data_IF_324483824392
#
_entry.id   IF_324483824392
#
_cell.length_a   1.000
_cell.length_b   1.000
_cell.length_c   1.000
_cell.angle_alpha   90.00
_cell.angle_beta   90.00
_cell.angle_gamma   90.00
#
_symmetry.space_group_name_H-M   'P 1'
#
loop_
_entity.id
_entity.type
_entity.pdbx_description
1 polymer ?
#
# COMPACT_ATOMS: atom_id res chain seq x y z
N UNK A 1 -7.43 15.68 -2.22
CA UNK A 1 -8.32 14.74 -2.01
C UNK A 1 -8.84 13.71 -3.57
N UNK A 2 -8.78 12.43 -3.58
CA UNK A 2 -8.76 11.79 -4.57
C UNK A 2 -10.71 11.66 -5.26
N UNK A 3 -10.77 11.36 -6.12
CA UNK A 3 -12.66 12.06 -6.36
C UNK A 3 -13.10 10.17 -6.74
N UNK A 4 -14.27 9.83 -6.29
CA UNK A 4 -14.45 8.51 -6.10
C UNK A 4 -14.32 7.96 -7.60
N UNK A 5 -13.71 6.68 -7.39
CA UNK A 5 -12.92 5.42 -8.52
C UNK A 5 -11.67 6.15 -8.45
N UNK A 6 -11.01 7.05 -7.89
CA UNK A 6 -9.55 7.49 -8.26
C UNK A 6 -8.57 6.18 -7.65
N UNK A 7 -7.41 6.00 -8.19
CA UNK A 7 -6.37 5.11 -7.88
C UNK A 7 -4.86 5.78 -7.13
N UNK A 8 -4.99 5.17 -5.91
CA UNK A 8 -4.03 5.35 -5.19
C UNK A 8 -2.97 4.21 -5.20
N UNK A 9 -1.84 4.58 -5.90
CA UNK A 9 -0.74 3.60 -5.82
C UNK A 9 0.34 4.07 -5.02
N UNK A 10 0.82 3.36 -4.29
CA UNK A 10 2.17 3.61 -3.54
C UNK A 10 3.01 2.51 -3.40
N UNK A 11 4.16 2.06 -3.28
CA UNK A 11 5.06 0.99 -3.03
C UNK A 11 5.53 1.09 -1.58
N UNK A 12 6.09 0.11 -0.90
CA UNK A 12 6.72 -0.29 0.58
C UNK A 12 7.97 -1.26 0.34
N UNK A 13 8.96 -1.03 0.92
CA UNK A 13 10.01 -2.03 0.87
C UNK A 13 9.47 -3.27 2.07
N UNK A 14 9.74 -4.24 1.31
CA UNK A 14 9.69 -5.64 2.63
C UNK A 14 9.71 -5.09 3.82
N UNK A 15 10.75 -4.70 4.60
CA UNK A 15 10.87 -4.64 5.42
C UNK A 15 9.98 -3.26 6.56
N UNK A 16 9.38 -2.24 5.53
CA UNK A 16 8.93 -1.09 5.97
C UNK A 16 7.47 -1.48 6.74
N UNK A 17 6.76 -2.53 6.88
CA UNK A 17 6.32 -2.91 7.97
C UNK A 17 6.89 -2.97 9.13
N UNK A 18 8.13 -3.67 9.38
CA UNK A 18 9.00 -3.73 10.76
C UNK A 18 8.84 -2.22 11.44
N UNK A 19 8.86 -1.70 10.78
CA UNK A 19 8.88 0.18 11.52
C UNK A 19 7.65 0.31 12.40
N UNK A 20 7.19 0.65 13.23
CA UNK A 20 6.23 1.03 13.67
C UNK A 20 5.24 1.96 12.64
N UNK A 21 5.75 3.41 12.19
CA UNK A 21 5.31 3.97 11.19
C UNK A 21 4.83 3.39 10.06
N UNK A 22 5.44 2.26 9.62
CA UNK A 22 5.36 1.79 8.71
C UNK A 22 4.21 0.61 8.94
N UNK A 23 4.15 -0.20 9.83
CA UNK A 23 3.28 -1.28 10.23
C UNK A 23 1.43 -0.22 10.22
N UNK A 24 1.69 1.07 10.83
CA UNK A 24 0.51 1.42 10.99
C UNK A 24 -0.17 1.93 9.73
N UNK A 25 0.66 2.43 8.97
CA UNK A 25 0.28 2.72 7.62
C UNK A 25 -0.30 1.79 6.84
N UNK A 26 0.77 1.00 6.36
CA UNK A 26 0.29 -0.46 5.86
C UNK A 26 -0.92 -1.45 6.05
N UNK A 27 -0.89 -1.62 7.26
CA UNK A 27 -1.85 -2.61 8.60
C UNK A 27 -3.13 -1.90 8.66
N UNK A 28 -3.03 -0.96 9.07
CA UNK A 28 -4.42 0.18 9.74
C UNK A 28 -4.53 1.03 8.50
N UNK A 29 -4.08 2.15 8.65
CA UNK A 29 -4.60 3.60 7.38
C UNK A 29 -5.16 3.09 6.19
N UNK A 30 -3.74 2.30 5.56
CA UNK A 30 -4.48 2.59 4.24
C UNK A 30 -5.58 1.20 3.69
N UNK A 31 -5.46 0.07 4.86
CA UNK A 31 -6.76 -1.01 4.31
C UNK A 31 -8.38 -0.15 4.74
N UNK A 32 -8.30 0.98 6.25
CA UNK A 32 -9.47 1.55 6.39
C UNK A 32 -9.80 2.78 5.67
N UNK A 33 -8.70 3.07 4.71
CA UNK A 33 -8.65 3.83 3.71
C UNK A 33 -9.28 3.77 2.28
N UNK A 34 -8.95 2.67 2.07
CA UNK A 34 -9.39 2.16 0.51
C UNK A 34 -10.06 0.65 0.80
N UNK A 35 -10.46 0.41 1.32
CA UNK A 35 -11.39 -1.41 1.24
C UNK A 35 -11.14 -2.10 0.30
N UNK A 36 -10.33 -3.10 0.22
CA UNK A 36 -9.55 -4.10 -0.90
C UNK A 36 -8.79 -3.51 -1.97
N UNK A 37 -7.47 -2.61 -0.75
CA UNK A 37 -6.24 -2.86 -1.04
C UNK A 37 -5.81 -3.96 -1.85
N UNK A 38 -5.17 -3.45 -3.08
CA UNK A 38 -4.60 -5.11 -3.60
C UNK A 38 -3.20 -5.11 -3.69
N UNK A 39 -2.53 -5.88 -3.37
CA UNK A 39 -1.05 -5.69 -2.76
C UNK A 39 -0.15 -6.90 -3.62
N UNK A 40 0.63 -5.90 -4.59
CA UNK A 40 1.24 -6.96 -6.01
C UNK A 40 3.09 -6.86 -5.04
N UNK A 41 3.05 -8.17 -5.63
CA UNK A 41 4.85 -8.71 -5.27
C UNK A 41 5.04 -9.81 -4.12
N UNK A 42 6.11 -10.07 -3.44
CA UNK A 42 7.34 -9.37 -3.80
C UNK A 42 8.20 -8.89 -5.07
N UNK A 43 8.54 -7.65 -5.66
CA UNK A 43 8.86 -7.61 -6.39
C UNK A 43 10.25 -7.72 -6.18
N UNK A 44 11.19 -8.45 -6.91
CA UNK A 44 12.95 -8.62 -6.73
C UNK A 44 13.70 -8.05 -7.49
N UNK A 45 12.83 -7.30 -8.52
CA UNK A 45 13.78 -6.75 -9.36
C UNK A 45 14.15 -5.63 -8.95
N UNK A 46 13.84 -4.86 -7.83
CA UNK A 46 14.12 -4.45 -7.05
C UNK A 46 14.65 -4.15 -5.34
N UNK A 47 16.23 -4.06 -5.37
CA UNK A 47 16.53 -4.21 -4.07
C UNK A 47 16.68 -3.47 -3.23
N UNK A 48 16.47 -3.25 -1.65
CA UNK A 48 15.69 -4.27 -1.19
C UNK A 48 13.97 -4.66 -1.89
N UNK A 49 13.82 -5.80 -2.05
CA UNK A 49 12.39 -6.65 -2.77
C UNK A 49 11.15 -5.56 -1.99
N UNK A 50 10.58 -4.91 -2.86
CA UNK A 50 8.96 -4.39 -2.92
C UNK A 50 7.77 -4.67 -2.83
N UNK A 51 6.71 -4.18 -2.81
CA UNK A 51 5.40 -4.92 -2.64
C UNK A 51 4.91 -3.49 -3.27
N UNK A 52 3.95 -3.26 -4.17
CA UNK A 52 3.13 -2.32 -4.34
C UNK A 52 1.63 -2.00 -3.65
N UNK A 53 1.06 -1.56 -3.49
CA UNK A 53 -0.40 -1.39 -3.40
C UNK A 53 -0.80 -0.57 -4.15
N UNK A 54 -2.20 -0.94 -4.05
CA UNK A 54 -2.98 -0.61 -5.20
C UNK A 54 -4.84 -0.17 -4.50
N UNK A 55 -5.10 0.59 -3.63
CA UNK A 55 -6.65 1.06 -3.36
C UNK A 55 -7.16 2.23 -4.59
N UNK A 56 -8.80 1.81 -4.93
CA UNK A 56 -9.70 2.67 -5.40
C UNK A 56 -10.38 3.54 -4.17
N UNK A 57 -10.59 4.94 -4.47
CA UNK A 57 -11.54 5.16 -3.74
C UNK A 57 -12.93 4.97 -3.64
N UNK A 58 -13.45 3.83 -2.89
CA UNK A 58 -14.76 3.82 -2.90
C UNK A 58 -15.31 5.49 -2.38
N UNK A 59 -16.71 5.47 -2.84
CA UNK A 59 -17.37 7.35 -3.15
C UNK A 59 -16.83 7.90 -1.47
#
# INVERSE_FOLDING_TARGET
MLRPGGRFVTFAYAFSPLFKPGRRFFKEKLPATFPGVERIGPIWKNMPPCHVYVGVKQA
#
